data_IF_070670019871
#
_entry.id   IF_070670019871
#
_cell.length_a   1.000
_cell.length_b   1.000
_cell.length_c   1.000
_cell.angle_alpha   90.00
_cell.angle_beta   90.00
_cell.angle_gamma   90.00
#
_symmetry.space_group_name_H-M   'P 1'
#
loop_
_entity.id
_entity.type
_entity.pdbx_description
1 polymer ?
#
# COMPACT_ATOMS: atom_id res chain seq x y z
N UNK A 1 -3.39 -12.98 10.15
CA UNK A 1 -3.15 -12.35 8.72
C UNK A 1 -4.35 -11.82 7.58
N UNK A 2 -4.04 -11.10 6.94
CA UNK A 2 -4.67 -10.37 6.35
C UNK A 2 -4.75 -11.02 4.89
N UNK A 3 -5.36 -9.97 4.28
CA UNK A 3 -5.76 -10.23 2.47
C UNK A 3 -4.50 -9.55 2.02
N UNK A 4 -3.44 -9.64 2.00
CA UNK A 4 -2.66 -8.83 1.39
C UNK A 4 -1.62 -9.35 0.10
N UNK A 5 -1.42 -8.76 -1.22
CA UNK A 5 -0.79 -9.30 -2.42
C UNK A 5 0.39 -8.52 -2.32
N UNK A 6 1.41 -9.91 -2.61
CA UNK A 6 2.74 -9.37 -2.40
C UNK A 6 3.06 -9.01 -3.94
N UNK A 7 3.83 -7.52 -4.22
CA UNK A 7 3.81 -7.49 -5.45
C UNK A 7 5.25 -7.19 -5.91
N UNK A 8 5.15 -6.84 -7.17
CA UNK A 8 6.91 -7.07 -7.75
C UNK A 8 6.27 -6.55 -9.18
N UNK A 9 7.22 -6.16 -10.20
CA UNK A 9 7.26 -5.34 -11.25
C UNK A 9 6.21 -6.19 -12.10
N UNK A 10 5.87 -7.91 -12.12
CA UNK A 10 5.44 -8.65 -13.09
C UNK A 10 3.93 -8.09 -13.14
N UNK A 11 3.49 -8.24 -11.59
CA UNK A 11 1.86 -7.87 -11.35
C UNK A 11 1.40 -6.57 -10.52
N UNK A 12 2.60 -5.46 -10.56
CA UNK A 12 2.27 -3.99 -10.09
C UNK A 12 0.80 -3.53 -10.53
N UNK A 13 1.31 -3.93 -12.37
CA UNK A 13 0.46 -2.50 -13.06
C UNK A 13 -1.23 -3.33 -12.89
N UNK A 14 -0.97 -4.21 -13.12
CA UNK A 14 -2.33 -5.16 -13.28
C UNK A 14 -3.29 -4.73 -12.02
N UNK A 15 -2.45 -4.75 -10.77
CA UNK A 15 -2.69 -4.98 -9.48
C UNK A 15 -3.43 -3.94 -8.99
N UNK A 16 -3.01 -2.83 -9.52
CA UNK A 16 -3.56 -0.70 -9.27
C UNK A 16 -4.33 -0.38 -9.59
N UNK A 17 -4.82 -1.12 -11.42
CA UNK A 17 -5.56 -0.42 -12.18
C UNK A 17 -6.42 -0.35 -11.97
N UNK A 18 -7.62 -1.05 -11.30
CA UNK A 18 -8.94 -1.45 -11.33
C UNK A 18 -9.65 -0.99 -9.72
N UNK A 19 -10.19 0.08 -9.38
CA UNK A 19 -10.69 0.40 -8.03
C UNK A 19 -9.86 1.01 -7.02
N UNK A 20 -10.14 0.64 -5.94
CA UNK A 20 -8.96 1.90 -4.90
C UNK A 20 -8.59 0.42 -4.64
N UNK A 21 -7.21 0.42 -4.74
CA UNK A 21 -6.39 0.00 -4.38
C UNK A 21 -5.26 0.54 -3.39
N UNK A 22 -4.36 -0.02 -2.27
CA UNK A 22 -3.45 0.50 -1.06
C UNK A 22 -2.35 -0.38 -1.44
N UNK A 23 -1.36 0.26 -1.65
CA UNK A 23 0.24 -0.05 -1.78
C UNK A 23 0.75 0.02 -0.93
N UNK A 24 1.71 -0.39 0.07
CA UNK A 24 3.01 -0.38 1.06
C UNK A 24 4.34 -0.41 0.73
N UNK A 25 4.60 0.31 0.66
CA UNK A 25 6.23 0.08 0.28
C UNK A 25 7.06 -0.11 1.50
N UNK A 26 7.51 -0.79 1.51
CA UNK A 26 8.28 -1.72 2.63
C UNK A 26 9.53 -2.28 2.39
N UNK A 27 10.31 -2.46 3.57
CA UNK A 27 11.70 -2.70 3.63
C UNK A 27 11.75 -4.03 4.94
N UNK A 28 12.27 -5.12 5.01
CA UNK A 28 12.47 -5.99 6.14
C UNK A 28 13.39 -4.99 7.09
N UNK A 29 14.48 -4.09 6.49
CA UNK A 29 15.22 -3.47 7.36
C UNK A 29 14.96 -2.17 8.34
N UNK A 30 13.55 -1.78 7.44
CA UNK A 30 12.80 -0.45 8.36
C UNK A 30 12.05 -1.15 9.57
N UNK A 31 12.32 -0.72 10.52
CA UNK A 31 11.49 -1.14 11.70
C UNK A 31 10.09 -0.60 11.67
N UNK A 32 9.81 0.91 10.93
CA UNK A 32 8.36 1.29 11.03
C UNK A 32 7.52 0.75 10.49
N UNK A 33 7.98 -0.28 9.95
CA UNK A 33 7.17 -0.72 8.39
C UNK A 33 6.96 -1.73 8.82
N UNK A 34 7.89 -2.77 10.29
CA UNK A 34 7.13 -4.03 10.95
C UNK A 34 6.17 -4.10 11.88
N UNK A 35 6.10 -2.46 11.95
CA UNK A 35 4.63 -1.76 12.76
C UNK A 35 3.70 -1.80 12.09
N UNK A 36 3.74 -1.30 11.14
CA UNK A 36 2.94 -0.62 10.17
C UNK A 36 2.21 -2.38 9.66
N UNK A 37 2.69 -3.40 9.59
CA UNK A 37 2.42 -5.04 9.24
C UNK A 37 0.90 -5.21 9.51
N UNK A 38 1.13 -5.66 11.03
CA UNK A 38 0.03 -6.21 11.42
C UNK A 38 -1.12 -5.13 11.54
N UNK A 39 -1.05 -3.51 11.64
CA UNK A 39 -1.92 -2.66 11.01
C UNK A 39 -2.60 -2.92 9.81
N UNK A 40 -2.01 -3.08 8.77
CA UNK A 40 -2.65 -3.86 7.11
C UNK A 40 -3.39 -4.97 6.87
N UNK A 41 -2.51 -5.92 8.09
CA UNK A 41 -3.29 -7.40 8.00
C UNK A 41 -4.84 -6.71 8.32
N UNK A 42 -5.10 -6.44 9.95
CA UNK A 42 -6.25 -5.44 10.03
C UNK A 42 -7.25 -4.79 8.86
N UNK A 43 -6.49 -3.74 8.35
CA UNK A 43 -7.07 -3.23 7.46
C UNK A 43 -7.54 -4.17 6.43
N UNK A 44 -6.88 -4.93 5.80
CA UNK A 44 -7.02 -5.76 4.62
C UNK A 44 -8.57 -6.29 4.51
N UNK A 45 -8.75 -6.81 6.26
CA UNK A 45 -9.60 -7.79 6.24
C UNK A 45 -10.84 -6.67 7.01
N UNK A 46 -10.65 -5.60 7.13
CA UNK A 46 -12.14 -4.54 7.52
C UNK A 46 -12.38 -4.39 6.14
N UNK A 47 -11.49 -3.85 4.99
CA UNK A 47 -11.96 -3.33 3.55
C UNK A 47 -11.94 -4.67 2.47
N UNK A 48 -11.84 -5.72 2.68
CA UNK A 48 -11.88 -6.90 1.59
C UNK A 48 -13.69 -6.56 0.94
N UNK A 49 -13.22 -6.77 -0.25
CA UNK A 49 -14.23 -6.49 -1.40
C UNK A 49 -14.39 -5.21 -1.58
N UNK A 50 -13.62 -4.74 -0.58
CA UNK A 50 -13.60 -2.68 -1.18
C UNK A 50 -12.28 -2.35 -1.52
N UNK A 51 -11.53 -2.72 -0.97
CA UNK A 51 -10.16 -2.23 -0.93
C UNK A 51 -9.43 -3.25 -0.98
N UNK A 52 -8.71 -3.23 -2.51
CA UNK A 52 -7.88 -4.37 -2.33
C UNK A 52 -5.99 -3.89 -1.73
N UNK A 53 -5.26 -4.38 -1.02
CA UNK A 53 -3.96 -4.33 -0.16
C UNK A 53 -3.07 -5.13 -1.19
N UNK A 54 -2.13 -4.42 -1.08
CA UNK A 54 -0.30 -4.88 -1.71
C UNK A 54 0.71 -4.51 -0.64
N UNK A 55 1.51 -5.21 -0.74
CA UNK A 55 2.86 -4.83 -0.36
C UNK A 55 4.08 -4.68 -1.35
N UNK A 56 5.05 -3.40 -1.74
CA UNK A 56 6.09 -3.96 -2.48
C UNK A 56 7.58 -3.88 -1.64
N UNK A 57 8.13 -4.81 -1.72
CA UNK A 57 9.11 -4.54 -1.04
C UNK A 57 10.21 -3.97 -2.08
N UNK A 58 11.03 -2.96 -1.25
CA UNK A 58 11.60 -2.23 -1.67
C UNK A 58 13.15 -2.69 -2.49
N UNK A 59 13.38 -3.25 -1.44
CA UNK A 59 14.97 -3.94 -1.88
C UNK A 59 15.24 -4.66 -3.26
N UNK A 60 14.30 -5.73 -3.54
CA UNK A 60 14.61 -6.31 -4.93
C UNK A 60 13.55 -5.69 -5.86
N UNK A 61 12.85 -4.01 -5.55
CA UNK A 61 12.36 -3.44 -6.62
C UNK A 61 12.49 -1.92 -6.81
N UNK A 62 13.96 -2.04 -6.62
CA UNK A 62 14.48 -0.79 -6.46
C UNK A 62 14.16 -0.19 -7.91
N UNK A 63 13.95 -0.31 -8.86
CA UNK A 63 13.60 0.52 -10.15
C UNK A 63 12.42 0.97 -10.02
N UNK A 64 10.86 0.00 -9.62
CA UNK A 64 9.80 0.61 -9.24
C UNK A 64 9.69 1.22 -7.86
N UNK A 65 10.33 1.29 -7.22
CA UNK A 65 10.50 2.37 -6.67
C UNK A 65 11.08 4.24 -6.57
N UNK A 66 12.06 3.87 -7.36
CA UNK A 66 12.86 4.86 -8.05
C UNK A 66 11.83 5.77 -9.11
N UNK A 67 11.08 4.93 -10.11
CA UNK A 67 10.29 5.39 -10.64
C UNK A 67 8.75 5.49 -10.19
N UNK A 68 8.17 5.35 -9.06
CA UNK A 68 6.82 5.78 -8.08
C UNK A 68 7.62 7.19 -7.39
N UNK A 69 9.34 7.81 -7.21
CA UNK A 69 9.29 8.40 -6.59
C UNK A 69 9.31 8.25 -5.54
N UNK A 70 9.45 7.16 -4.72
CA UNK A 70 9.05 7.03 -3.26
C UNK A 70 10.78 7.48 -3.12
N UNK A 71 10.84 7.86 -1.75
CA UNK A 71 12.27 8.49 -1.18
C UNK A 71 12.47 8.35 0.23
N UNK A 72 11.60 7.77 1.16
CA UNK A 72 11.19 7.35 2.46
C UNK A 72 10.16 6.41 2.62
N UNK A 73 10.74 5.38 3.63
CA UNK A 73 9.54 4.09 3.84
C UNK A 73 9.51 3.92 5.59
N UNK A 74 8.42 3.32 5.73
CA UNK A 74 7.51 3.25 4.74
C UNK A 74 6.39 4.22 4.31
N UNK A 75 6.04 4.12 2.69
CA UNK A 75 5.18 4.87 1.76
C UNK A 75 4.16 4.38 1.84
N UNK A 76 2.81 4.72 2.16
CA UNK A 76 1.68 3.97 1.63
C UNK A 76 0.81 4.82 0.46
N UNK A 77 0.71 4.32 -0.44
CA UNK A 77 -0.22 4.96 -1.82
C UNK A 77 -1.26 4.22 -1.91
N UNK A 78 -2.21 5.07 -2.50
CA UNK A 78 -4.29 4.90 -2.69
C UNK A 78 -3.96 5.22 -4.09
N UNK A 79 -4.17 4.13 -4.44
CA UNK A 79 -4.64 4.40 -6.24
C UNK A 79 -6.46 4.28 -6.61
N UNK A 80 -6.83 4.77 -7.46
CA UNK A 80 -8.10 4.96 -7.77
C UNK A 80 -8.01 4.55 -9.31
N UNK A 81 -8.91 3.03 -9.90
CA UNK A 81 -8.66 3.34 -11.31
C UNK A 81 -7.10 3.84 -11.99
N UNK A 82 -6.12 2.68 -11.46
CA UNK A 82 -4.57 3.00 -11.63
C UNK A 82 -4.01 4.20 -11.58
N UNK A 83 -4.62 5.41 -11.39
CA UNK A 83 -4.00 6.30 -10.81
C UNK A 83 -3.73 6.68 -9.24
N UNK A 84 -2.35 7.17 -8.82
CA UNK A 84 -2.14 7.22 -7.54
C UNK A 84 -3.11 8.64 -7.21
N UNK A 85 -3.89 8.76 -6.33
CA UNK A 85 -4.80 9.70 -5.65
C UNK A 85 -4.23 10.32 -4.65
N UNK A 86 -3.46 9.45 -3.64
CA UNK A 86 -3.25 9.68 -2.28
C UNK A 86 -1.80 9.48 -1.51
N UNK A 87 -1.53 9.49 -0.67
CA UNK A 87 -0.32 9.23 -0.33
C UNK A 87 -0.06 8.90 1.20
N UNK A 88 0.64 8.24 1.89
CA UNK A 88 1.13 8.35 3.54
C UNK A 88 2.29 8.39 3.58
N UNK A 89 3.04 8.99 4.54
CA UNK A 89 4.66 8.42 4.26
C UNK A 89 4.94 8.52 5.86
N UNK A 90 5.74 7.60 6.61
CA UNK A 90 5.63 7.10 7.77
C UNK A 90 4.48 6.75 8.25
N UNK A 91 5.00 6.44 9.75
CA UNK A 91 3.66 5.71 10.98
C UNK A 91 2.22 6.23 10.61
N UNK A 92 1.82 5.44 10.75
CA UNK A 92 0.15 5.44 10.48
C UNK A 92 -0.65 4.90 11.07
N UNK A 93 -2.05 5.22 11.27
CA UNK A 93 -2.90 3.92 12.25
C UNK A 93 -3.53 3.57 11.27
N UNK A 94 -4.14 2.75 11.77
CA UNK A 94 -5.54 1.92 11.20
C UNK A 94 -7.04 3.22 10.42
N UNK A 95 -7.18 3.96 11.57
CA UNK A 95 -8.07 4.78 11.79
C UNK A 95 -7.83 5.52 10.07
N UNK A 96 -6.78 6.53 10.11
CA UNK A 96 -6.24 7.17 9.61
C UNK A 96 -5.84 6.32 8.11
N UNK A 97 -6.02 5.25 8.09
CA UNK A 97 -5.72 4.65 6.53
C UNK A 97 -7.06 4.76 5.96
N UNK A 98 -8.29 4.11 6.84
CA UNK A 98 -9.63 3.97 6.58
C UNK A 98 -10.12 5.34 6.41
N UNK A 99 -9.87 6.69 7.08
CA UNK A 99 -10.48 7.72 6.38
C UNK A 99 -10.07 8.07 5.44
N UNK A 100 -8.36 7.69 5.05
CA UNK A 100 -7.98 7.95 3.86
C UNK A 100 -8.35 7.05 2.57
N UNK A 101 -8.91 6.31 2.64
CA UNK A 101 -9.71 5.56 1.29
C UNK A 101 -11.07 5.95 1.31
N UNK A 102 -11.59 6.08 2.47
CA UNK A 102 -12.85 6.14 2.50
C UNK A 102 -13.34 7.72 1.16
N UNK A 103 -12.67 8.45 1.74
CA UNK A 103 -12.70 9.16 0.21
C UNK A 103 -12.61 8.94 -0.93
N UNK A 104 -12.92 7.48 -1.36
CA UNK A 104 -12.41 7.53 -2.77
C UNK A 104 -13.45 6.32 -3.31
N UNK A 105 -14.11 5.66 -2.14
CA UNK A 105 -15.11 4.34 -2.14
C UNK A 105 -16.20 4.85 -2.36
N UNK A 106 -16.71 5.98 -3.25
CA UNK A 106 -18.05 6.10 -3.79
C UNK A 106 -18.12 5.75 -5.41
#
# INVERSE_FOLDING_TARGET
MGFITELSETNYTEFTQTGVVLVDIWANWCGPCKQIAPILDEFSIDFQGRVAVGKLDATPNGDKVAELGIRNIPTILVYKDGEIVDRSVGMTTKEKLSELVEQYLN
#
